data_IF_609188293358
#
_entry.id   IF_609188293358
#
_cell.length_a   1.000
_cell.length_b   1.000
_cell.length_c   1.000
_cell.angle_alpha   90.00
_cell.angle_beta   90.00
_cell.angle_gamma   90.00
#
_symmetry.space_group_name_H-M   'P 1'
#
loop_
_entity.id
_entity.type
_entity.pdbx_description
1 polymer ?
#
# COMPACT_ATOMS: atom_id res chain seq x y z
N UNK A 1 -16.12 -23.54 8.02
CA UNK A 1 -14.93 -23.43 7.58
C UNK A 1 -14.16 -21.95 7.53
N UNK A 2 -13.37 -22.04 8.52
CA UNK A 2 -12.44 -21.27 8.71
C UNK A 2 -11.48 -20.46 7.47
N UNK A 3 -12.03 -18.93 7.48
CA UNK A 3 -12.19 -18.16 6.31
C UNK A 3 -10.15 -18.29 6.83
N UNK A 4 -9.43 -18.86 5.86
CA UNK A 4 -7.93 -18.38 5.59
C UNK A 4 -7.54 -17.04 5.17
N UNK A 5 -7.95 -15.94 6.54
CA UNK A 5 -8.12 -14.32 5.75
C UNK A 5 -6.62 -13.91 6.29
N UNK A 6 -5.96 -13.91 4.85
CA UNK A 6 -4.50 -12.99 5.23
C UNK A 6 -4.43 -11.81 6.67
N UNK A 7 -3.77 -11.86 7.31
CA UNK A 7 -4.00 -10.87 8.36
C UNK A 7 -2.49 -9.94 8.73
N UNK A 8 -2.61 -8.78 8.20
CA UNK A 8 -1.03 -8.18 8.43
C UNK A 8 -1.54 -7.45 10.00
N UNK A 9 -0.26 -6.67 10.42
CA UNK A 9 -0.59 -5.35 11.39
C UNK A 9 1.01 -4.47 11.45
N UNK A 10 0.50 -3.30 11.63
CA UNK A 10 1.37 -2.67 12.10
C UNK A 10 1.39 -1.66 12.94
N UNK A 11 2.68 -1.49 14.14
CA UNK A 11 1.97 -0.80 15.59
C UNK A 11 3.01 0.61 15.17
N UNK A 12 1.93 1.44 15.33
CA UNK A 12 2.22 2.62 15.34
C UNK A 12 2.10 3.43 16.30
N UNK A 13 2.60 4.38 16.71
CA UNK A 13 2.67 5.13 18.32
C UNK A 13 1.30 5.89 18.59
N UNK A 14 0.27 5.84 17.67
CA UNK A 14 -1.05 5.80 17.74
C UNK A 14 -2.16 5.00 17.74
N UNK A 15 -1.62 3.86 17.72
CA UNK A 15 -2.15 2.46 17.74
C UNK A 15 -1.54 1.83 16.56
N UNK A 16 -2.05 0.23 16.62
CA UNK A 16 -2.15 -1.10 16.30
C UNK A 16 -2.77 -0.77 14.74
N UNK A 17 -2.86 -0.73 13.78
CA UNK A 17 -3.39 -0.78 12.81
C UNK A 17 -3.39 -2.24 11.89
N UNK A 18 -4.42 -2.95 11.77
CA UNK A 18 -4.44 -4.35 11.30
C UNK A 18 -4.95 -4.14 9.99
N UNK A 19 -4.77 -5.04 8.57
CA UNK A 19 -5.13 -5.33 7.45
C UNK A 19 -5.62 -6.90 7.40
N UNK A 20 -7.30 -7.28 7.42
CA UNK A 20 -7.48 -8.59 7.48
C UNK A 20 -7.85 -8.62 5.75
N UNK A 21 -7.42 -9.87 4.70
CA UNK A 21 -7.94 -9.93 3.42
C UNK A 21 -8.96 -11.45 3.52
N UNK A 22 -9.78 -11.23 2.85
CA UNK A 22 -10.68 -12.23 2.79
C UNK A 22 -10.63 -13.04 1.18
N UNK A 23 -9.67 -14.42 0.97
CA UNK A 23 -9.38 -14.18 -0.56
C UNK A 23 -10.94 -15.01 -1.26
N UNK A 24 -11.51 -15.88 0.16
CA UNK A 24 -12.67 -16.26 -0.69
C UNK A 24 -13.92 -15.17 -1.04
N UNK A 25 -14.05 -13.69 -0.45
CA UNK A 25 -14.84 -13.19 -0.57
C UNK A 25 -14.00 -11.98 -1.45
N UNK A 26 -13.36 -11.99 -1.81
CA UNK A 26 -12.08 -10.89 -2.08
C UNK A 26 -12.88 -9.38 -1.00
N UNK A 27 -12.91 -9.59 0.45
CA UNK A 27 -12.85 -8.41 1.18
C UNK A 27 -11.85 -7.90 1.69
N UNK A 28 -11.76 -6.68 2.06
CA UNK A 28 -10.55 -6.29 2.87
C UNK A 28 -11.17 -5.21 3.81
N UNK A 29 -10.56 -5.51 5.31
CA UNK A 29 -10.83 -5.17 6.48
C UNK A 29 -9.88 -4.48 6.82
N UNK A 30 -10.01 -3.12 7.20
CA UNK A 30 -8.90 -2.32 8.16
C UNK A 30 -9.36 -1.91 9.72
N UNK A 31 -8.64 -2.73 10.36
CA UNK A 31 -9.04 -2.26 11.91
C UNK A 31 -8.00 -1.30 12.25
N UNK A 32 -8.29 -0.21 13.22
CA UNK A 32 -7.38 -0.06 14.40
C UNK A 32 -7.64 0.05 15.56
N UNK A 33 -6.51 -0.21 16.34
CA UNK A 33 -7.19 -0.54 17.79
C UNK A 33 -8.39 -2.02 17.96
N UNK A 34 -8.59 -2.74 17.26
CA UNK A 34 -9.73 -3.29 16.66
C UNK A 34 -11.04 -2.82 16.25
N UNK A 35 -10.42 -1.40 16.26
CA UNK A 35 -11.89 -0.87 15.83
C UNK A 35 -12.02 -0.66 14.02
N UNK A 36 -12.95 -1.32 13.70
CA UNK A 36 -12.94 -1.33 11.95
C UNK A 36 -13.11 0.24 11.53
N UNK A 37 -12.18 0.65 10.41
CA UNK A 37 -12.16 1.62 10.02
C UNK A 37 -12.80 1.73 8.63
N UNK A 38 -12.07 0.68 7.56
CA UNK A 38 -12.01 0.71 6.93
C UNK A 38 -12.69 -0.65 6.24
N UNK A 39 -13.99 -1.17 5.35
CA UNK A 39 -14.16 -2.13 4.91
C UNK A 39 -14.45 -2.17 3.36
N UNK A 40 -14.22 -2.81 2.72
CA UNK A 40 -13.84 -2.43 1.19
C UNK A 40 -14.77 -3.94 0.43
N UNK A 41 -15.23 -4.16 -0.01
CA UNK A 41 -15.82 -5.10 -1.54
C UNK A 41 -15.46 -4.84 -2.56
N UNK A 42 -15.06 -6.12 -3.27
CA UNK A 42 -14.83 -5.89 -4.77
C UNK A 42 -16.04 -5.29 -5.48
N UNK A 43 -15.51 -3.99 -6.93
CA UNK A 43 -13.94 -4.10 -7.24
C UNK A 43 -12.80 -3.62 -6.21
N UNK A 44 -13.78 -2.50 -5.09
CA UNK A 44 -12.48 -1.61 -4.81
C UNK A 44 -11.66 -2.65 -3.81
N UNK A 45 -11.54 -3.32 -3.45
CA UNK A 45 -11.06 -3.65 -2.51
C UNK A 45 -9.76 -4.60 -3.35
N UNK A 46 -10.11 -4.87 -4.39
CA UNK A 46 -9.01 -5.58 -5.38
C UNK A 46 -7.75 -4.15 -5.98
N UNK A 47 -8.94 -3.21 -6.24
CA UNK A 47 -8.28 -1.65 -6.65
C UNK A 47 -7.68 -1.24 -5.66
N UNK A 48 -7.67 -0.87 -4.46
CA UNK A 48 -6.81 -1.02 -3.84
C UNK A 48 -5.43 -1.76 -3.72
N UNK A 49 -5.59 -2.73 -3.51
CA UNK A 49 -4.45 -3.86 -3.78
C UNK A 49 -4.05 -3.78 -4.92
N UNK A 50 -4.19 -3.60 -6.02
CA UNK A 50 -3.62 -3.50 -7.49
C UNK A 50 -3.10 -2.52 -7.23
N UNK A 51 -3.35 -1.33 -6.87
CA UNK A 51 -2.77 -0.06 -6.93
C UNK A 51 -1.65 0.48 -5.88
N UNK A 52 -1.64 -0.42 -4.87
CA UNK A 52 -0.07 -0.64 -3.84
C UNK A 52 0.81 -1.67 -4.57
N UNK A 53 0.60 -2.71 -5.01
CA UNK A 53 1.39 -4.05 -5.27
C UNK A 53 1.85 -4.14 -6.64
N UNK A 54 1.90 -2.59 -7.08
CA UNK A 54 2.99 -2.05 -8.08
C UNK A 54 3.35 -3.30 -9.24
N UNK A 55 2.20 -4.11 -9.82
CA UNK A 55 2.76 -5.12 -10.84
C UNK A 55 3.18 -6.33 -10.14
N UNK A 56 3.00 -6.49 -9.04
CA UNK A 56 3.27 -7.93 -8.26
C UNK A 56 2.31 -8.89 -9.01
N UNK A 57 1.77 -9.11 -9.74
CA UNK A 57 0.92 -10.75 -10.10
C UNK A 57 -0.60 -9.51 -9.98
N UNK A 58 -1.46 -9.07 -10.68
CA UNK A 58 -2.93 -8.86 -11.16
C UNK A 58 -3.60 -10.04 -10.78
N UNK A 59 -4.03 -10.66 -9.77
CA UNK A 59 -5.27 -11.69 -9.53
C UNK A 59 -5.01 -11.54 -8.13
N UNK A 60 -6.72 -12.65 -7.59
CA UNK A 60 -6.97 -12.63 -6.69
C UNK A 60 -6.62 -12.97 -5.11
N UNK A 61 -4.99 -12.91 -4.66
CA UNK A 61 -4.59 -14.08 -4.14
C UNK A 61 -3.33 -12.60 -3.69
N UNK A 62 -3.81 -11.56 -3.28
CA UNK A 62 -2.53 -10.60 -2.19
C UNK A 62 -1.65 -11.53 -1.42
N UNK A 63 -0.46 -11.62 -1.87
CA UNK A 63 0.30 -12.18 -0.45
C UNK A 63 0.62 -10.94 0.52
N UNK A 64 1.01 -11.30 1.65
CA UNK A 64 1.08 -10.78 3.24
C UNK A 64 1.89 -9.27 2.70
N UNK A 65 2.91 -9.42 1.97
CA UNK A 65 3.50 -8.27 1.41
C UNK A 65 2.74 -7.20 0.83
N UNK A 66 1.82 -7.02 -0.02
CA UNK A 66 0.93 -6.51 -1.04
C UNK A 66 -0.23 -5.59 0.54
N UNK A 67 -0.42 -6.85 1.53
CA UNK A 67 -1.43 -5.96 2.10
C UNK A 67 -0.41 -5.28 3.31
N UNK A 68 0.52 -5.40 3.17
CA UNK A 68 1.56 -4.33 3.99
C UNK A 68 1.73 -3.25 3.32
N UNK A 69 2.04 -3.22 2.26
CA UNK A 69 1.78 -1.48 1.23
C UNK A 69 0.25 -1.11 1.43
N UNK A 70 -0.80 -1.62 1.27
CA UNK A 70 -2.00 -1.39 1.24
C UNK A 70 -2.13 -0.63 2.82
N UNK A 71 -1.44 -1.51 3.96
CA UNK A 71 -2.12 -1.04 5.00
C UNK A 71 -0.63 0.25 5.39
N UNK A 72 0.40 0.51 4.78
CA UNK A 72 1.49 1.72 4.93
C UNK A 72 0.84 2.79 3.98
N UNK A 73 0.07 2.79 2.86
CA UNK A 73 -0.63 3.16 1.76
C UNK A 73 -1.76 4.13 2.88
N UNK A 74 -2.37 3.26 3.47
CA UNK A 74 -3.69 3.78 4.52
C UNK A 74 -3.33 4.75 5.96
N UNK A 75 -2.21 4.11 6.31
CA UNK A 75 -1.23 5.48 7.03
C UNK A 75 -0.85 5.79 6.84
N UNK A 76 -0.05 6.38 5.57
CA UNK A 76 0.52 7.71 4.94
C UNK A 76 -0.77 8.73 4.52
N UNK A 77 -1.65 7.87 4.00
CA UNK A 77 -3.17 8.88 4.29
C UNK A 77 -3.68 9.39 5.04
N UNK A 78 -3.87 8.77 6.34
CA UNK A 78 -4.72 9.02 7.34
C UNK A 78 -3.61 9.86 8.53
N UNK A 79 -3.28 9.95 8.78
CA UNK A 79 -1.81 9.98 9.64
C UNK A 79 -0.61 10.74 9.40
N UNK A 80 -0.12 10.65 8.03
CA UNK A 80 0.77 11.32 6.99
C UNK A 80 2.10 10.49 7.37
N UNK A 81 3.39 11.16 6.31
CA UNK A 81 4.31 10.22 6.28
C UNK A 81 5.11 9.76 7.93
N UNK A 82 4.96 10.43 9.03
CA UNK A 82 5.68 10.39 10.28
C UNK A 82 5.36 9.69 10.82
N UNK A 83 3.72 8.83 10.48
CA UNK A 83 3.45 7.80 11.44
C UNK A 83 4.26 6.41 10.81
N UNK A 84 4.75 6.53 9.83
CA UNK A 84 5.21 5.16 9.46
C UNK A 84 6.58 4.69 9.77
N UNK A 85 7.04 5.47 11.10
CA UNK A 85 9.02 5.94 10.90
C UNK A 85 9.44 4.75 11.90
N UNK A 86 9.37 3.61 11.00
CA UNK A 86 10.18 2.65 11.67
C UNK A 86 11.55 2.59 11.21
N UNK A 87 13.09 3.83 11.15
CA UNK A 87 14.15 4.27 11.50
C UNK A 87 14.33 3.49 9.82
N UNK A 88 13.92 4.36 8.59
CA UNK A 88 14.45 3.91 7.48
C UNK A 88 14.92 4.58 7.13
N UNK A 89 15.87 5.59 6.56
CA UNK A 89 16.50 6.59 6.88
C UNK A 89 15.65 6.93 5.20
N UNK A 90 14.93 8.14 5.44
CA UNK A 90 14.02 8.47 4.43
C UNK A 90 14.88 8.36 3.14
N UNK A 91 15.06 7.29 2.28
CA UNK A 91 15.49 7.38 0.70
C UNK A 91 14.85 8.59 0.37
N UNK A 92 15.80 9.65 0.17
CA UNK A 92 15.80 10.86 -0.61
C UNK A 92 15.15 11.00 -1.62
N UNK A 93 13.80 10.83 -1.89
CA UNK A 93 13.03 11.35 -3.25
C UNK A 93 13.61 12.58 -3.42
N UNK A 94 14.50 12.83 -3.89
CA UNK A 94 14.86 14.04 -4.85
C UNK A 94 14.08 13.95 -5.79
N UNK A 95 12.90 14.82 -6.16
CA UNK A 95 12.42 15.20 -7.19
C UNK A 95 13.39 15.76 -8.36
N UNK A 96 14.12 14.65 -9.15
CA UNK A 96 14.60 15.12 -10.36
C UNK A 96 14.74 16.45 -10.95
N UNK A 97 15.11 17.24 -10.89
CA UNK A 97 14.64 18.82 -11.80
C UNK A 97 13.69 18.30 -12.96
N UNK A 98 12.56 18.52 -13.34
CA UNK A 98 11.83 18.65 -14.47
C UNK A 98 12.71 19.36 -15.57
N UNK A 99 13.74 18.46 -16.16
CA UNK A 99 14.23 19.57 -16.89
C UNK A 99 14.12 18.55 -18.36
N UNK A 100 13.11 18.27 -19.11
CA UNK A 100 13.23 17.85 -20.65
C UNK A 100 13.49 19.52 -21.19
N UNK A 101 14.14 20.56 -21.22
CA UNK A 101 14.58 21.03 -22.01
C UNK A 101 15.06 20.46 -23.58
N UNK A 102 14.54 21.11 -24.54
CA UNK A 102 14.57 20.86 -25.99
C UNK A 102 16.04 20.55 -26.29
N UNK A 103 16.53 20.16 -27.53
CA UNK A 103 17.83 20.04 -28.45
C UNK A 103 19.27 19.19 -27.90
N UNK A 104 19.22 18.52 -28.26
CA UNK A 104 20.68 18.82 -29.36
C UNK A 104 20.49 17.47 -30.10
N UNK A 105 20.43 16.92 -31.09
CA UNK A 105 20.50 16.25 -32.67
C UNK A 105 21.81 16.23 -33.03
N UNK A 106 22.97 15.10 -32.05
CA UNK A 106 24.38 14.92 -32.54
C UNK A 106 23.81 14.35 -33.62
N UNK A 107 24.60 15.00 -34.76
CA UNK A 107 25.49 14.24 -36.01
C UNK A 107 25.35 13.55 -36.71
N UNK A 108 25.22 13.17 -38.00
CA UNK A 108 26.06 12.22 -38.60
C UNK A 108 26.26 12.82 -40.25
N UNK A 109 27.48 12.82 -40.51
CA UNK A 109 27.79 13.10 -41.95
C UNK A 109 28.13 14.15 -42.11
#
# INVERSE_FOLDING_TARGET
MQANATRVHIDLPGGTVTAEFHPDTGRLRILQDDMLRVELFPPHSWFTVASVAGNSRWGTRPREADLYLVLESFVMQRFGMSALNKDVPCAHWTPGPRGYDLRDDRRVR
#
